data_IF_609517893112
#
_entry.id   IF_609517893112
#
_cell.length_a   1.000
_cell.length_b   1.000
_cell.length_c   1.000
_cell.angle_alpha   90.00
_cell.angle_beta   90.00
_cell.angle_gamma   90.00
#
_symmetry.space_group_name_H-M   'P 1'
#
loop_
_entity.id
_entity.type
_entity.pdbx_description
1 polymer ?
#
# COMPACT_ATOMS: atom_id res chain seq x y z
N UNK A 1 114.04 16.34 -4.08
CA UNK A 1 113.10 16.44 -4.76
C UNK A 1 112.15 15.88 -4.97
N UNK A 2 112.06 14.62 -3.97
CA UNK A 2 111.04 13.41 -3.86
C UNK A 2 109.84 13.37 -2.46
N UNK A 3 110.53 14.44 -1.46
CA UNK A 3 110.20 15.12 -0.27
C UNK A 3 108.43 15.76 -0.37
N UNK A 4 108.54 16.69 -1.69
CA UNK A 4 107.39 17.63 -1.50
C UNK A 4 105.99 16.62 -2.52
N UNK A 5 106.04 15.55 -3.37
CA UNK A 5 105.24 14.43 -3.72
C UNK A 5 104.57 13.55 -2.63
N UNK A 6 104.90 13.14 -1.42
CA UNK A 6 105.26 12.53 -0.22
C UNK A 6 104.07 13.66 0.53
N UNK A 7 104.22 14.65 0.68
CA UNK A 7 103.33 15.37 1.34
C UNK A 7 101.93 16.09 0.81
N UNK A 8 101.99 15.85 -0.44
CA UNK A 8 100.70 16.30 -1.22
C UNK A 8 100.26 15.53 -1.47
N UNK A 9 100.29 13.84 -1.66
CA UNK A 9 99.74 12.57 -1.45
C UNK A 9 98.80 12.54 -0.10
N UNK A 10 99.43 12.89 1.14
CA UNK A 10 99.08 12.54 2.55
C UNK A 10 97.55 13.66 2.43
N UNK A 11 97.93 14.26 2.11
CA UNK A 11 97.27 15.84 2.37
C UNK A 11 96.38 15.86 0.86
N UNK A 12 96.39 15.33 0.14
CA UNK A 12 94.89 14.68 -0.95
C UNK A 12 94.37 13.58 -0.20
N UNK A 13 94.69 12.37 0.26
CA UNK A 13 94.30 11.72 1.08
C UNK A 13 93.26 12.02 2.34
N UNK A 14 93.95 13.21 2.97
CA UNK A 14 92.97 13.55 4.54
C UNK A 14 91.81 14.05 3.87
N UNK A 15 91.52 15.47 2.40
CA UNK A 15 90.93 15.93 2.17
C UNK A 15 89.87 15.09 1.07
N UNK A 16 89.91 13.95 0.89
CA UNK A 16 89.25 12.93 0.31
C UNK A 16 88.69 12.09 1.74
N UNK A 17 89.02 11.78 2.52
CA UNK A 17 89.06 11.28 3.72
C UNK A 17 87.62 11.86 4.35
N UNK A 18 87.85 13.32 4.51
CA UNK A 18 87.17 14.23 5.14
C UNK A 18 86.06 14.74 4.09
N UNK A 19 86.41 14.48 2.89
CA UNK A 19 84.91 14.79 2.06
C UNK A 19 84.20 13.91 1.98
N UNK A 20 84.78 12.27 1.83
CA UNK A 20 83.82 11.18 2.23
C UNK A 20 82.94 11.47 3.44
N UNK A 21 83.79 11.19 4.50
CA UNK A 21 83.22 11.90 5.66
C UNK A 21 82.17 12.87 5.92
N UNK A 22 81.91 14.17 5.51
CA UNK A 22 80.80 15.43 5.15
C UNK A 22 80.31 14.56 4.07
N UNK A 23 80.10 13.78 3.04
CA UNK A 23 79.19 13.43 1.99
C UNK A 23 78.89 12.23 2.59
N UNK A 24 79.08 11.28 3.71
CA UNK A 24 78.13 10.32 4.10
C UNK A 24 77.18 11.10 5.35
N UNK A 25 77.99 11.92 6.30
CA UNK A 25 77.41 12.53 6.88
C UNK A 25 75.83 13.06 6.52
N UNK A 26 76.08 14.15 5.28
CA UNK A 26 75.08 13.83 4.42
C UNK A 26 73.93 13.28 4.00
N UNK A 27 73.90 12.25 3.41
CA UNK A 27 73.73 11.42 2.90
C UNK A 27 72.43 10.49 4.12
N UNK A 28 73.19 10.25 5.14
CA UNK A 28 72.81 9.65 6.50
C UNK A 28 71.96 10.36 6.57
N UNK A 29 71.65 11.52 6.90
CA UNK A 29 71.06 13.23 7.15
C UNK A 29 69.63 12.61 6.20
N UNK A 30 70.02 12.81 4.82
CA UNK A 30 68.61 13.30 3.56
C UNK A 30 68.44 12.24 4.02
N UNK A 31 68.55 10.56 4.45
CA UNK A 31 68.53 8.98 4.83
C UNK A 31 66.67 9.23 5.95
N UNK A 32 67.27 9.77 7.02
CA UNK A 32 66.69 9.80 7.94
C UNK A 32 65.67 10.80 8.17
N UNK A 33 65.61 11.48 6.85
CA UNK A 33 64.83 12.74 6.98
C UNK A 33 63.67 12.39 5.84
N UNK A 34 64.28 11.27 4.81
CA UNK A 34 63.23 10.58 4.04
C UNK A 34 62.72 9.72 4.76
N UNK A 35 63.00 8.78 5.70
CA UNK A 35 62.44 7.76 6.43
C UNK A 35 61.60 8.32 7.20
N UNK A 36 61.70 9.44 7.99
CA UNK A 36 60.69 10.49 8.85
C UNK A 36 59.44 10.58 8.29
N UNK A 37 59.63 11.28 6.83
CA UNK A 37 59.05 11.43 5.65
C UNK A 37 57.54 10.47 5.57
N UNK A 38 58.30 9.53 4.82
CA UNK A 38 57.65 8.13 4.89
C UNK A 38 56.71 7.19 5.82
N UNK A 39 57.58 7.72 7.22
CA UNK A 39 56.65 6.82 8.18
C UNK A 39 54.82 7.85 8.46
N UNK A 40 55.46 9.26 8.21
CA UNK A 40 54.46 10.22 8.41
C UNK A 40 53.11 10.00 7.48
N UNK A 41 53.83 9.68 6.72
CA UNK A 41 52.55 9.58 4.93
C UNK A 41 51.95 8.00 5.46
N UNK A 42 52.88 6.86 6.49
CA UNK A 42 52.04 5.74 6.03
C UNK A 42 51.14 5.64 7.43
N UNK A 43 51.09 6.12 8.36
CA UNK A 43 50.46 6.62 9.76
C UNK A 43 49.50 7.19 8.79
N UNK A 44 49.47 8.13 8.28
CA UNK A 44 48.59 9.35 7.57
C UNK A 44 47.51 8.24 6.93
N UNK A 45 48.11 7.46 5.91
CA UNK A 45 47.27 6.37 4.84
C UNK A 45 46.82 5.45 5.97
N UNK A 46 47.43 4.97 7.26
CA UNK A 46 46.60 3.81 7.96
C UNK A 46 45.50 4.42 9.05
N UNK A 47 45.81 5.93 8.82
CA UNK A 47 44.54 6.91 9.91
C UNK A 47 43.68 7.35 8.52
N UNK A 48 43.60 7.41 7.70
CA UNK A 48 42.41 7.60 5.67
C UNK A 48 41.95 6.08 6.05
N UNK A 49 42.61 4.96 5.80
CA UNK A 49 42.39 3.71 5.69
C UNK A 49 41.04 3.31 6.98
N UNK A 50 41.46 3.46 8.30
CA UNK A 50 41.12 3.31 9.02
C UNK A 50 39.30 3.61 9.02
N UNK A 51 39.73 5.26 9.16
CA UNK A 51 38.48 6.20 8.70
C UNK A 51 37.27 5.60 7.82
N UNK A 52 37.93 5.12 6.65
CA UNK A 52 37.50 4.50 5.55
C UNK A 52 36.54 3.72 6.55
N UNK A 53 37.01 2.69 6.71
CA UNK A 53 36.56 1.41 7.37
C UNK A 53 35.40 1.49 8.79
N UNK A 54 35.94 2.43 9.50
CA UNK A 54 34.46 3.32 10.47
C UNK A 54 33.40 3.70 9.75
N UNK A 55 33.77 4.05 8.41
CA UNK A 55 32.34 4.81 7.27
C UNK A 55 31.43 3.63 6.60
N UNK A 56 32.50 2.62 6.22
CA UNK A 56 32.13 1.54 5.48
C UNK A 56 31.07 0.44 6.61
N UNK A 57 31.34 0.69 7.46
CA UNK A 57 30.56 -0.21 9.22
C UNK A 57 29.64 0.67 9.20
N UNK A 58 29.55 2.15 9.16
CA UNK A 58 28.14 3.02 9.75
C UNK A 58 27.25 2.29 8.52
N UNK A 59 27.80 2.25 6.93
CA UNK A 59 26.78 2.63 5.97
C UNK A 59 26.35 0.99 5.71
N UNK A 60 26.96 0.11 5.73
CA UNK A 60 26.43 -1.31 6.10
C UNK A 60 25.46 -1.62 7.43
N UNK A 61 25.76 -0.66 8.47
CA UNK A 61 24.81 -0.56 9.74
C UNK A 61 23.77 -0.15 8.94
N UNK A 62 23.68 1.03 8.71
CA UNK A 62 22.43 2.21 7.67
C UNK A 62 21.89 1.43 6.79
N UNK A 63 22.34 0.63 5.76
CA UNK A 63 21.35 0.11 4.88
C UNK A 63 20.78 -1.08 5.68
N UNK A 64 21.58 -2.19 6.30
CA UNK A 64 20.74 -3.21 6.85
C UNK A 64 19.53 -2.65 7.68
N UNK A 65 19.63 -1.20 8.59
CA UNK A 65 18.30 -0.71 9.19
C UNK A 65 17.41 -0.61 7.84
N UNK A 66 17.68 -0.23 6.93
CA UNK A 66 16.79 0.27 6.19
C UNK A 66 16.58 -0.88 5.48
N UNK A 67 16.37 -1.63 4.89
CA UNK A 67 15.93 -3.30 4.84
C UNK A 67 15.36 -3.76 5.71
N UNK A 68 15.39 -3.73 7.12
CA UNK A 68 14.67 -3.89 8.15
C UNK A 68 13.50 -3.36 8.27
N UNK A 69 13.36 -2.07 7.74
CA UNK A 69 12.15 -1.04 8.02
C UNK A 69 11.37 -1.45 6.62
N UNK A 70 12.06 -1.05 5.79
CA UNK A 70 11.38 -1.67 3.91
C UNK A 70 10.57 -3.15 4.30
N UNK A 71 11.03 -4.64 4.83
CA UNK A 71 10.75 -5.27 5.10
C UNK A 71 9.31 -5.40 6.20
N UNK A 72 9.35 -4.34 7.24
CA UNK A 72 8.34 -3.92 8.09
C UNK A 72 7.17 -3.09 7.22
N UNK A 73 7.42 -2.30 6.22
CA UNK A 73 6.67 -1.76 5.48
C UNK A 73 5.77 -2.57 4.84
N UNK A 74 6.52 -2.91 4.18
CA UNK A 74 5.73 -4.67 3.10
C UNK A 74 4.90 -5.07 3.97
N UNK A 75 5.34 -5.97 4.96
CA UNK A 75 4.03 -6.61 6.01
C UNK A 75 3.16 -5.42 6.83
N UNK A 76 3.05 -4.22 7.09
CA UNK A 76 1.92 -3.49 6.89
C UNK A 76 1.25 -3.50 5.87
N UNK A 77 1.61 -3.22 4.41
CA UNK A 77 0.91 -3.08 3.42
C UNK A 77 -0.03 -4.26 2.94
N UNK A 78 0.86 -5.30 3.09
CA UNK A 78 0.01 -6.72 2.90
C UNK A 78 -1.35 -6.92 4.55
N UNK A 79 -0.90 -6.33 5.49
CA UNK A 79 -1.71 -6.37 6.32
C UNK A 79 -2.88 -5.62 5.64
N UNK A 80 -3.15 -3.90 5.33
CA UNK A 80 -3.64 -3.48 4.93
C UNK A 80 -4.58 -3.79 3.83
N UNK A 81 -4.39 -4.36 3.02
CA UNK A 81 -4.59 -5.18 1.37
C UNK A 81 -5.41 -6.32 1.96
N UNK A 82 -5.20 -7.30 3.15
CA UNK A 82 -6.15 -8.21 4.02
C UNK A 82 -7.21 -7.36 4.25
N UNK A 83 -6.92 -6.52 5.04
CA UNK A 83 -7.93 -5.45 5.89
C UNK A 83 -9.35 -4.93 5.17
N UNK A 84 -8.63 -4.18 3.98
CA UNK A 84 -9.31 -3.61 2.62
C UNK A 84 -10.46 -5.36 2.01
N UNK A 85 -9.74 -5.77 1.79
CA UNK A 85 -10.01 -7.09 1.01
C UNK A 85 -11.37 -7.93 1.88
N UNK A 86 -11.52 -8.04 3.23
CA UNK A 86 -12.47 -8.26 4.33
C UNK A 86 -13.19 -7.32 3.97
N UNK A 87 -12.90 -6.02 4.23
CA UNK A 87 -14.11 -5.33 4.03
C UNK A 87 -15.15 -5.16 2.84
N UNK A 88 -14.32 -5.10 1.62
CA UNK A 88 -14.91 -5.43 0.34
C UNK A 88 -15.57 -6.56 0.70
N UNK A 89 -15.14 -7.82 0.74
CA UNK A 89 -16.07 -8.91 1.09
C UNK A 89 -17.33 -8.73 1.93
N UNK A 90 -16.91 -8.64 3.19
CA UNK A 90 -18.58 -8.27 4.22
C UNK A 90 -19.38 -7.03 3.35
N UNK A 91 -18.91 -5.93 3.25
CA UNK A 91 -19.93 -5.35 2.34
C UNK A 91 -20.78 -6.02 1.28
N UNK A 92 -19.89 -6.65 0.43
CA UNK A 92 -20.72 -7.69 -0.62
C UNK A 92 -21.84 -8.72 -0.01
N UNK A 93 -20.97 -9.07 1.22
CA UNK A 93 -22.38 -10.40 1.87
C UNK A 93 -23.18 -9.62 2.61
N UNK A 94 -23.31 -8.00 3.17
CA UNK A 94 -24.57 -7.42 3.46
C UNK A 94 -25.37 -7.05 2.65
N UNK A 95 -24.85 -6.65 1.01
CA UNK A 95 -25.53 -6.17 0.34
C UNK A 95 -26.47 -7.24 -0.58
N UNK A 96 -25.73 -8.33 -0.95
CA UNK A 96 -26.24 -9.54 -1.04
C UNK A 96 -27.45 -9.95 0.20
N UNK A 97 -27.46 -10.00 1.19
CA UNK A 97 -28.22 -10.29 2.47
C UNK A 97 -29.70 -9.31 1.97
N UNK A 98 -29.59 -7.97 2.21
CA UNK A 98 -30.80 -6.92 1.89
C UNK A 98 -30.77 -7.29 0.28
N UNK A 99 -30.16 -7.56 -0.55
CA UNK A 99 -31.26 -7.98 -2.01
C UNK A 99 -31.87 -8.94 -2.14
N UNK A 100 -31.60 -10.08 -1.34
CA UNK A 100 -32.56 -11.09 -1.14
C UNK A 100 -33.50 -11.16 0.05
N UNK A 101 -33.42 -10.30 1.05
CA UNK A 101 -34.68 -9.98 1.61
C UNK A 101 -35.44 -8.88 0.99
N UNK A 102 -35.30 -8.17 -0.10
CA UNK A 102 -36.13 -6.92 -0.53
C UNK A 102 -36.66 -8.20 -1.76
N UNK A 103 -35.89 -8.98 -2.35
CA UNK A 103 -36.70 -9.63 -3.51
C UNK A 103 -37.74 -10.63 -2.97
N UNK A 104 -37.47 -11.13 -1.58
CA UNK A 104 -38.71 -11.94 -1.24
C UNK A 104 -39.92 -11.00 -0.58
N UNK A 105 -39.89 -9.67 -0.12
CA UNK A 105 -40.32 -8.81 0.14
C UNK A 105 -41.30 -8.71 -1.12
N UNK A 106 -40.59 -8.18 -2.05
CA UNK A 106 -41.52 -7.62 -3.45
C UNK A 106 -42.34 -8.74 -3.88
N UNK A 107 -42.12 -10.07 -3.69
CA UNK A 107 -42.63 -11.09 -4.58
C UNK A 107 -43.54 -11.51 -3.20
N UNK A 108 -43.70 -10.94 -2.10
CA UNK A 108 -44.81 -11.31 -1.02
C UNK A 108 -45.79 -10.52 -1.02
N UNK A 109 -45.78 -9.14 -1.83
CA UNK A 109 -46.84 -7.66 -1.67
C UNK A 109 -47.10 -8.21 -3.89
N UNK A 110 -46.90 -8.85 -4.26
CA UNK A 110 -47.21 -8.71 -6.06
C UNK A 110 -47.94 -10.60 -5.28
N UNK A 111 -47.77 -11.24 -4.51
CA UNK A 111 -48.46 -11.83 -4.40
C UNK A 111 -50.12 -11.62 -3.45
N UNK A 112 -49.63 -11.07 -2.65
CA UNK A 112 -50.61 -10.13 -1.82
C UNK A 112 -51.59 -9.24 -3.13
N UNK A 113 -51.03 -8.62 -4.11
CA UNK A 113 -51.87 -7.72 -4.78
C UNK A 113 -52.77 -8.70 -5.58
N UNK A 114 -52.06 -9.96 -5.95
CA UNK A 114 -52.79 -10.36 -6.95
C UNK A 114 -54.35 -11.58 -6.44
N UNK A 115 -54.07 -11.99 -5.02
CA UNK A 115 -55.16 -11.64 -4.28
C UNK A 115 -56.49 -11.16 -4.07
N UNK A 116 -55.88 -10.04 -3.94
CA UNK A 116 -56.70 -8.24 -3.81
C UNK A 116 -57.54 -8.46 -4.82
N UNK A 117 -56.74 -8.99 -6.33
CA UNK A 117 -57.59 -9.23 -7.59
C UNK A 117 -59.05 -10.06 -7.37
N UNK A 118 -58.56 -11.24 -7.12
CA UNK A 118 -59.94 -12.47 -7.11
C UNK A 118 -60.58 -12.35 -6.15
N UNK A 119 -61.25 -11.44 -5.32
CA UNK A 119 -61.75 -11.20 -4.73
C UNK A 119 -62.27 -12.20 -3.87
N UNK A 120 -61.41 -13.31 -3.47
CA UNK A 120 -61.29 -14.71 -2.76
C UNK A 120 -61.30 -14.86 -1.62
N UNK A 121 -60.88 -13.39 -0.76
CA UNK A 121 -60.79 -13.34 0.47
C UNK A 121 -61.08 -12.24 1.27
N UNK A 122 -61.13 -11.95 2.41
CA UNK A 122 -61.35 -10.80 3.20
C UNK A 122 -60.32 -9.88 3.06
N UNK A 123 -61.04 -9.08 2.20
CA UNK A 123 -60.44 -7.66 1.24
C UNK A 123 -59.51 -6.39 2.57
N UNK A 124 -60.72 -6.59 3.41
CA UNK A 124 -60.48 -5.57 4.53
C UNK A 124 -58.40 -6.04 5.13
N UNK A 125 -58.88 -7.14 5.33
CA UNK A 125 -57.11 -8.01 6.23
C UNK A 125 -56.13 -7.69 5.01
N UNK A 126 -56.21 -8.43 3.91
CA UNK A 126 -55.25 -7.94 2.51
C UNK A 126 -54.98 -7.07 2.80
N UNK A 127 -55.69 -5.68 2.18
CA UNK A 127 -55.23 -4.22 2.06
C UNK A 127 -54.49 -4.18 3.13
N UNK A 128 -54.81 -4.11 4.74
CA UNK A 128 -53.68 -3.46 6.04
C UNK A 128 -52.01 -4.37 5.65
N UNK A 129 -52.56 -5.95 5.66
CA UNK A 129 -51.12 -6.60 4.79
C UNK A 129 -50.41 -5.97 3.60
N UNK A 130 -51.16 -5.60 3.08
CA UNK A 130 -50.30 -5.12 1.62
C UNK A 130 -49.83 -3.63 2.05
N UNK A 131 -50.57 -2.59 3.03
CA UNK A 131 -50.18 -1.80 2.80
C UNK A 131 -48.68 -1.69 4.05
N UNK A 132 -49.08 -2.60 4.66
CA UNK A 132 -47.51 -2.65 6.08
C UNK A 132 -46.62 -3.00 5.45
N UNK A 133 -46.56 -3.83 4.65
CA UNK A 133 -45.81 -4.78 3.75
C UNK A 133 -44.40 -3.67 2.67
N UNK A 134 -45.49 -2.58 2.31
CA UNK A 134 -45.29 -1.60 1.49
C UNK A 134 -44.56 -0.70 2.76
N UNK A 135 -45.03 -0.25 3.78
CA UNK A 135 -44.11 0.83 4.83
C UNK A 135 -42.66 -0.21 5.15
N UNK A 136 -42.65 -1.47 5.39
CA UNK A 136 -42.00 -2.46 6.23
C UNK A 136 -40.59 -1.93 4.51
N UNK A 137 -40.78 -2.24 3.54
CA UNK A 137 -40.13 -2.21 2.21
C UNK A 137 -39.49 -0.72 2.19
N UNK A 138 -40.65 0.33 2.02
CA UNK A 138 -39.69 1.26 2.28
C UNK A 138 -38.28 2.15 3.68
N UNK A 139 -39.09 1.21 4.40
CA UNK A 139 -37.92 1.37 5.53
C UNK A 139 -36.84 0.58 5.36
N UNK A 140 -36.62 -0.39 4.73
CA UNK A 140 -35.73 -1.14 4.27
C UNK A 140 -34.69 -0.24 3.00
N UNK A 141 -35.60 -0.14 2.20
CA UNK A 141 -34.75 1.06 1.52
C UNK A 141 -34.43 2.01 1.60
N UNK A 142 -34.88 2.86 2.70
CA UNK A 142 -34.16 3.85 3.48
C UNK A 142 -33.17 3.67 4.71
N UNK A 143 -33.47 2.30 5.53
CA UNK A 143 -31.88 1.81 5.87
C UNK A 143 -30.82 1.70 5.13
N UNK A 144 -30.62 0.91 3.65
CA UNK A 144 -29.89 0.61 2.52
C UNK A 144 -29.18 1.72 2.36
N UNK A 145 -29.81 2.85 1.92
CA UNK A 145 -29.30 4.02 1.34
C UNK A 145 -28.46 4.62 2.54
N UNK A 146 -29.05 4.61 3.81
CA UNK A 146 -27.96 4.99 4.85
C UNK A 146 -26.69 4.35 5.21
N UNK A 147 -26.84 3.10 4.81
CA UNK A 147 -25.73 2.17 4.96
C UNK A 147 -24.90 2.08 3.89
N UNK A 148 -25.04 2.42 2.49
CA UNK A 148 -24.20 2.66 1.48
C UNK A 148 -23.83 3.73 1.46
N UNK A 149 -23.70 4.70 2.15
CA UNK A 149 -22.91 5.85 2.64
C UNK A 149 -21.34 5.35 2.98
N UNK A 150 -21.23 4.66 3.46
CA UNK A 150 -20.06 3.47 3.91
C UNK A 150 -19.42 2.77 2.43
N UNK A 151 -20.18 2.59 1.84
CA UNK A 151 -19.84 1.37 1.09
C UNK A 151 -19.08 2.25 -0.11
N UNK A 152 -19.36 3.36 -0.68
CA UNK A 152 -19.04 4.23 -2.07
C UNK A 152 -17.64 4.33 -2.03
N UNK A 153 -16.97 4.44 -1.16
CA UNK A 153 -15.26 4.59 -1.04
C UNK A 153 -14.87 2.40 -1.65
N UNK A 154 -15.45 1.83 -1.19
CA UNK A 154 -15.20 0.48 -1.37
C UNK A 154 -15.53 -0.41 -2.50
N UNK A 155 -16.61 0.22 -3.09
CA UNK A 155 -17.67 -0.95 -4.57
C UNK A 155 -17.05 0.00 -5.61
N UNK A 156 -17.10 -0.87 -6.50
CA UNK A 156 -17.07 -0.39 -7.71
C UNK A 156 -17.98 0.77 -8.38
N UNK A 157 -17.32 1.85 -8.85
CA UNK A 157 -18.40 2.86 -9.51
C UNK A 157 -19.53 2.27 -10.10
N UNK A 158 -19.58 0.91 -11.39
CA UNK A 158 -20.32 0.71 -12.09
C UNK A 158 -21.39 0.34 -10.90
N UNK A 159 -20.99 -0.94 -9.72
CA UNK A 159 -22.05 -1.38 -8.78
C UNK A 159 -22.56 0.01 -8.35
N UNK A 160 -22.07 0.83 -7.99
CA UNK A 160 -22.76 2.02 -7.28
C UNK A 160 -24.20 2.13 -7.85
N UNK A 161 -23.57 2.70 -9.36
CA UNK A 161 -25.01 3.23 -10.33
C UNK A 161 -25.85 2.42 -10.27
N UNK A 162 -26.05 0.97 -10.57
CA UNK A 162 -26.61 -0.33 -10.07
C UNK A 162 -27.63 0.23 -9.08
N UNK A 163 -26.93 -0.21 -8.14
CA UNK A 163 -27.16 0.11 -6.57
C UNK A 163 -28.20 1.43 -6.58
N UNK A 164 -27.81 2.60 -7.01
CA UNK A 164 -28.58 3.58 -6.94
C UNK A 164 -30.12 3.34 -7.77
N UNK A 165 -29.53 2.72 -8.84
CA UNK A 165 -30.85 2.67 -9.70
C UNK A 165 -31.88 1.74 -8.58
N UNK A 166 -31.39 0.69 -8.24
CA UNK A 166 -32.29 -0.09 -7.51
C UNK A 166 -32.69 0.65 -6.78
N UNK A 167 -32.25 1.53 -5.46
CA UNK A 167 -33.18 2.20 -4.86
C UNK A 167 -34.03 3.16 -5.19
N UNK A 168 -33.68 4.07 -6.03
CA UNK A 168 -34.78 4.98 -7.28
C UNK A 168 -35.72 4.20 -7.30
N UNK A 169 -35.62 2.94 -7.84
CA UNK A 169 -36.63 2.53 -8.58
C UNK A 169 -37.99 1.63 -7.34
N UNK A 170 -37.06 1.15 -6.19
CA UNK A 170 -37.66 0.95 -5.10
C UNK A 170 -38.36 1.57 -4.34
N UNK A 171 -37.81 2.86 -3.72
CA UNK A 171 -38.71 3.54 -3.30
C UNK A 171 -39.72 4.29 -4.04
N UNK A 172 -39.63 4.40 -5.49
CA UNK A 172 -41.00 4.72 -6.20
C UNK A 172 -41.99 3.39 -6.01
N UNK A 173 -41.65 2.32 -5.83
CA UNK A 173 -42.33 1.46 -6.25
C UNK A 173 -43.15 1.17 -4.54
N UNK A 174 -42.54 2.18 -4.09
CA UNK A 174 -43.48 1.83 -2.00
C UNK A 174 -44.30 3.07 -2.32
N UNK A 175 -44.21 4.26 -3.09
CA UNK A 175 -44.95 4.87 -3.08
C UNK A 175 -46.47 5.51 -3.31
N UNK A 176 -47.18 6.06 -2.15
CA UNK A 176 -48.85 5.65 -2.59
C UNK A 176 -49.34 6.78 -4.06
N UNK A 177 -48.37 7.70 -4.47
CA UNK A 177 -49.00 8.83 -5.38
C UNK A 177 -48.73 8.37 -6.55
N UNK A 178 -47.66 7.04 -6.74
CA UNK A 178 -47.30 7.28 -8.35
C UNK A 178 -47.51 5.25 -8.18
N UNK A 179 -48.42 5.09 -9.02
CA UNK A 179 -48.54 3.75 -9.85
C UNK A 179 -47.23 3.38 -9.99
N UNK A 180 -46.38 2.71 -9.91
CA UNK A 180 -45.22 1.68 -11.02
C UNK A 180 -45.92 1.25 -11.77
N UNK A 181 -45.46 1.62 -13.29
CA UNK A 181 -45.98 1.26 -14.78
C UNK A 181 -45.06 -0.11 -14.61
N UNK A 182 -46.06 -1.40 -15.73
CA UNK A 182 -45.93 -2.40 -15.09
C UNK A 182 -44.44 -2.82 -16.59
N UNK A 183 -43.87 -1.83 -17.23
CA UNK A 183 -42.38 -1.43 -18.01
C UNK A 183 -41.48 -1.43 -16.52
N UNK A 184 -41.51 -0.35 -15.58
CA UNK A 184 -40.59 -0.02 -14.35
C UNK A 184 -40.66 -1.19 -13.43
N UNK A 185 -41.45 -1.72 -13.01
CA UNK A 185 -41.62 -3.02 -12.46
C UNK A 185 -40.37 -3.97 -12.83
N UNK A 186 -40.48 -4.61 -14.31
CA UNK A 186 -39.87 -5.47 -15.12
C UNK A 186 -38.07 -4.80 -14.73
N UNK A 187 -38.48 -3.99 -15.08
CA UNK A 187 -36.68 -2.85 -15.21
C UNK A 187 -36.21 -2.93 -13.62
N UNK A 188 -36.67 -2.76 -12.83
CA UNK A 188 -36.35 -2.81 -11.41
C UNK A 188 -36.21 -4.76 -11.01
N UNK A 189 -36.90 -5.29 -11.20
CA UNK A 189 -36.60 -6.98 -11.33
C UNK A 189 -35.99 -7.51 -12.36
N UNK A 190 -35.44 -6.74 -13.09
CA UNK A 190 -34.37 -7.34 -13.98
C UNK A 190 -33.04 -6.27 -13.77
N UNK A 191 -33.43 -5.34 -12.90
CA UNK A 191 -32.12 -4.46 -12.15
C UNK A 191 -31.42 -5.32 -11.38
N UNK A 192 -32.31 -5.98 -10.44
CA UNK A 192 -32.33 -6.54 -9.08
C UNK A 192 -31.39 -7.92 -9.24
N UNK A 193 -31.60 -8.65 -10.29
CA UNK A 193 -31.67 -9.62 -11.01
C UNK A 193 -30.23 -10.04 -11.65
N UNK A 194 -29.61 -8.58 -12.48
CA UNK A 194 -28.24 -8.77 -12.99
C UNK A 194 -27.39 -7.98 -12.13
N UNK A 195 -27.92 -7.32 -10.75
CA UNK A 195 -27.09 -6.65 -9.71
C UNK A 195 -26.54 -8.36 -8.85
N UNK A 196 -27.76 -8.91 -8.47
CA UNK A 196 -27.88 -10.21 -7.85
C UNK A 196 -26.33 -11.10 -8.58
N UNK A 197 -26.81 -11.02 -9.73
CA UNK A 197 -25.78 -11.83 -10.40
C UNK A 197 -24.26 -11.38 -10.73
N UNK A 198 -23.89 -10.21 -10.57
CA UNK A 198 -22.79 -9.54 -10.58
C UNK A 198 -22.20 -9.41 -9.40
N UNK A 199 -22.81 -9.43 -8.42
CA UNK A 199 -22.50 -9.57 -6.62
C UNK A 199 -22.04 -11.52 -6.50
N UNK A 200 -22.95 -11.64 -6.96
CA UNK A 200 -22.37 -13.72 -6.98
C UNK A 200 -20.94 -13.90 -7.80
N UNK A 201 -20.87 -13.06 -9.14
CA UNK A 201 -19.59 -13.57 -9.82
C UNK A 201 -18.49 -12.95 -8.68
N UNK A 202 -19.01 -11.67 -8.60
CA UNK A 202 -17.51 -11.17 -7.70
C UNK A 202 -17.48 -11.66 -6.24
N UNK A 203 -18.08 -11.95 -5.78
CA UNK A 203 -17.92 -13.54 -4.63
C UNK A 203 -17.21 -14.86 -4.86
N UNK A 204 -17.46 -14.70 -6.18
CA UNK A 204 -16.57 -16.10 -6.62
C UNK A 204 -14.99 -16.06 -6.86
N UNK A 205 -14.42 -14.83 -7.29
CA UNK A 205 -14.00 -14.47 -8.31
C UNK A 205 -12.78 -14.17 -7.23
N UNK A 206 -12.86 -13.84 -5.93
CA UNK A 206 -11.63 -13.90 -5.14
C UNK A 206 -11.16 -15.13 -3.72
#
# INVERSE_FOLDING_TARGET
MVEWDILNWHTMIIELAIGLGIAGLVALSLYKREEKRQRKDREGLESLISQQGDLIVKQNNAISKSESLIEEQKKIIERQEIFRNARITYAYDRILLYFKEVTIMITEIEKNRELLKSNEYDQTTLEEEFEYDKKFLAGMFDAFSNSMSFLTDILEPELITKIRHFYYFGKRYCSPQEGMEIVERNNLLSSIRDLLDKVKDLSKSQ
#
